data_IF_330835965366
#
_entry.id   IF_330835965366
#
_cell.length_a   1.000
_cell.length_b   1.000
_cell.length_c   1.000
_cell.angle_alpha   90.00
_cell.angle_beta   90.00
_cell.angle_gamma   90.00
#
_symmetry.space_group_name_H-M   'P 1'
#
loop_
_entity.id
_entity.type
_entity.pdbx_description
1 polymer ?
#
# COMPACT_ATOMS: atom_id res chain seq x y z
N UNK A 1 28.34 12.53 41.21
CA UNK A 1 29.22 11.02 40.52
C UNK A 1 28.73 10.05 41.07
N UNK A 2 27.63 9.60 41.10
CA UNK A 2 26.93 8.14 41.26
C UNK A 2 28.04 6.87 40.11
N UNK A 3 28.81 6.31 40.94
CA UNK A 3 29.38 4.97 40.42
C UNK A 3 28.16 3.96 40.11
N UNK A 4 28.32 3.97 38.31
CA UNK A 4 27.45 3.08 38.04
C UNK A 4 27.91 1.46 38.23
N UNK A 5 27.37 1.08 39.51
CA UNK A 5 27.77 -0.53 40.03
C UNK A 5 27.68 -1.37 38.50
N UNK A 6 28.49 -1.85 38.02
CA UNK A 6 28.58 -3.41 37.04
C UNK A 6 27.31 -4.01 37.97
N UNK A 7 26.24 -4.37 37.09
CA UNK A 7 25.23 -5.27 37.36
C UNK A 7 26.14 -6.48 37.07
N UNK A 8 25.98 -7.31 38.49
CA UNK A 8 26.21 -8.94 38.44
C UNK A 8 24.96 -9.68 37.96
N UNK A 9 25.72 -10.39 37.10
CA UNK A 9 24.91 -11.73 36.44
C UNK A 9 24.80 -12.70 37.38
N UNK A 10 25.16 -12.64 38.51
CA UNK A 10 24.63 -14.12 39.58
C UNK A 10 23.66 -13.13 40.04
N UNK A 11 22.42 -14.03 39.93
CA UNK A 11 21.12 -13.78 40.57
C UNK A 11 21.28 -13.54 42.45
N UNK A 12 20.59 -13.03 42.68
CA UNK A 12 20.42 -13.00 44.34
C UNK A 12 20.17 -14.81 44.66
N UNK A 13 20.57 -15.06 45.48
CA UNK A 13 20.43 -16.41 45.87
C UNK A 13 18.59 -16.38 46.63
N UNK A 14 18.29 -15.64 47.26
CA UNK A 14 17.07 -15.57 47.98
C UNK A 14 15.58 -15.19 46.69
N UNK A 15 16.24 -14.43 45.76
CA UNK A 15 15.60 -14.01 44.53
C UNK A 15 15.30 -14.64 43.71
N UNK A 16 16.28 -15.59 43.56
CA UNK A 16 16.31 -17.20 42.56
C UNK A 16 15.44 -18.06 43.19
N UNK A 17 15.65 -18.61 44.38
CA UNK A 17 14.66 -19.13 45.51
C UNK A 17 12.96 -18.70 44.91
N UNK A 18 12.61 -17.41 44.79
CA UNK A 18 11.62 -17.02 45.45
C UNK A 18 10.57 -17.36 44.08
N UNK A 19 10.84 -18.95 43.50
CA UNK A 19 9.78 -19.39 42.60
C UNK A 19 8.47 -19.21 42.99
N UNK A 20 8.15 -19.63 44.37
CA UNK A 20 6.51 -20.22 44.26
C UNK A 20 6.07 -18.67 44.70
N UNK A 21 7.10 -17.13 45.16
CA UNK A 21 5.91 -16.11 45.33
C UNK A 21 5.97 -15.31 44.05
N UNK A 22 6.92 -15.91 43.12
CA UNK A 22 6.76 -15.03 41.50
C UNK A 22 5.51 -15.84 41.20
N UNK A 23 5.07 -17.08 41.25
CA UNK A 23 4.16 -17.66 41.04
C UNK A 23 3.02 -17.18 41.36
N UNK A 24 2.86 -17.20 42.12
CA UNK A 24 1.78 -16.43 42.60
C UNK A 24 1.34 -15.58 42.54
N UNK A 25 2.27 -14.37 42.61
CA UNK A 25 1.71 -13.26 41.93
C UNK A 25 1.57 -13.20 40.38
N UNK A 26 2.00 -14.16 39.13
CA UNK A 26 1.41 -14.34 38.51
C UNK A 26 -0.25 -15.06 38.25
N UNK A 27 -0.62 -15.69 39.24
CA UNK A 27 -1.51 -16.39 39.22
C UNK A 27 -2.78 -15.78 39.79
N UNK A 28 -2.08 -14.36 40.66
CA UNK A 28 -3.08 -13.45 40.90
C UNK A 28 -3.60 -12.44 39.83
N UNK A 29 -2.36 -12.46 38.63
CA UNK A 29 -2.87 -11.41 37.82
C UNK A 29 -3.18 -11.84 36.83
N UNK A 30 -3.24 -13.02 36.61
CA UNK A 30 -4.06 -14.17 35.38
C UNK A 30 -4.96 -14.44 35.51
N UNK A 31 -5.79 -14.85 34.56
CA UNK A 31 -6.92 -15.86 34.80
C UNK A 31 -6.88 -17.41 35.45
N UNK A 32 -7.57 -17.71 35.97
CA UNK A 32 -7.64 -19.14 36.35
C UNK A 32 -6.56 -20.35 35.47
N UNK A 33 -5.95 -20.77 36.27
CA UNK A 33 -5.06 -21.86 35.22
C UNK A 33 -4.14 -21.87 34.05
N UNK A 34 -4.41 -20.18 34.07
CA UNK A 34 -3.36 -19.53 32.50
C UNK A 34 -2.25 -19.58 32.45
N UNK A 35 -1.31 -19.82 33.85
CA UNK A 35 0.31 -19.82 34.17
C UNK A 35 0.58 -21.15 34.33
N UNK A 36 1.23 -21.23 32.94
CA UNK A 36 1.79 -22.76 33.33
C UNK A 36 3.22 -22.94 33.76
N UNK A 37 4.34 -23.49 33.13
CA UNK A 37 5.57 -24.58 33.53
C UNK A 37 6.58 -23.44 33.63
N UNK A 38 7.53 -23.29 35.23
CA UNK A 38 8.74 -22.19 35.24
C UNK A 38 9.46 -22.67 34.12
N UNK A 39 9.75 -21.31 33.50
CA UNK A 39 10.56 -22.13 32.65
C UNK A 39 11.96 -20.99 32.66
N UNK A 40 12.41 -20.34 33.38
CA UNK A 40 13.41 -19.88 34.17
C UNK A 40 13.50 -18.57 34.80
N UNK A 41 14.58 -18.00 35.13
CA UNK A 41 14.86 -16.88 35.46
C UNK A 41 16.15 -16.26 34.79
N UNK A 42 16.14 -14.93 34.57
CA UNK A 42 17.10 -13.51 34.54
C UNK A 42 16.88 -12.72 35.73
N UNK A 43 18.57 -12.44 35.68
CA UNK A 43 18.48 -11.12 36.64
C UNK A 43 19.32 -10.19 35.86
N UNK A 44 18.39 -8.99 36.46
CA UNK A 44 18.21 -7.96 35.67
C UNK A 44 18.94 -6.77 36.45
N UNK A 45 19.34 -6.46 38.11
CA UNK A 45 20.16 -5.87 38.62
C UNK A 45 20.52 -6.37 39.85
N UNK A 46 20.87 -5.80 40.89
CA UNK A 46 21.56 -6.33 42.35
C UNK A 46 20.00 -6.58 42.81
N UNK A 47 19.81 -7.53 43.46
CA UNK A 47 18.50 -8.55 44.10
C UNK A 47 17.88 -8.08 43.60
N UNK A 48 17.63 -8.30 42.27
CA UNK A 48 16.05 -8.02 41.02
C UNK A 48 16.55 -9.15 40.01
N UNK A 49 15.04 -10.27 39.93
CA UNK A 49 15.30 -11.10 39.17
C UNK A 49 14.35 -11.30 38.66
N UNK A 50 13.77 -11.71 37.55
CA UNK A 50 12.35 -11.82 36.82
C UNK A 50 12.60 -13.29 36.38
N UNK A 51 11.10 -13.96 36.91
CA UNK A 51 11.14 -15.48 36.74
C UNK A 51 9.88 -15.22 35.72
N UNK A 52 10.67 -16.29 34.29
CA UNK A 52 9.18 -16.61 33.30
C UNK A 52 8.42 -17.66 33.34
N UNK A 53 7.08 -17.64 33.16
CA UNK A 53 6.42 -18.89 33.10
C UNK A 53 5.64 -18.79 32.40
N UNK A 54 5.02 -20.09 31.78
CA UNK A 54 4.88 -20.03 29.94
C UNK A 54 3.60 -20.02 30.31
N UNK A 55 2.91 -18.95 29.11
CA UNK A 55 1.36 -18.79 29.03
C UNK A 55 0.46 -19.72 28.41
N UNK A 56 -0.67 -20.34 29.01
CA UNK A 56 -1.86 -21.10 27.98
C UNK A 56 -2.75 -20.31 27.95
N UNK A 57 -2.90 -18.76 28.19
CA UNK A 57 -4.09 -18.21 27.16
C UNK A 57 -3.78 -18.28 25.97
N UNK A 58 -5.06 -18.73 24.68
CA UNK A 58 -5.36 -19.35 23.49
C UNK A 58 -4.54 -17.75 22.50
N UNK A 59 -5.36 -16.80 23.34
CA UNK A 59 -4.94 -15.10 22.63
C UNK A 59 -3.52 -14.54 22.33
N UNK A 60 -2.47 -15.62 23.19
CA UNK A 60 -1.31 -15.40 23.47
C UNK A 60 -0.58 -16.55 23.27
N UNK A 61 -0.43 -17.02 22.33
CA UNK A 61 0.40 -17.67 21.80
C UNK A 61 1.74 -17.46 21.51
N UNK A 62 2.95 -17.95 22.57
CA UNK A 62 4.10 -17.97 22.28
C UNK A 62 4.76 -16.91 23.55
N UNK A 63 4.01 -16.19 24.63
CA UNK A 63 4.45 -14.62 25.25
C UNK A 63 4.10 -15.71 26.57
N UNK A 64 5.04 -15.27 27.29
CA UNK A 64 4.88 -15.80 28.61
C UNK A 64 4.88 -15.01 29.96
N UNK A 65 4.36 -15.21 30.87
CA UNK A 65 4.69 -14.46 32.23
C UNK A 65 6.12 -13.86 32.69
N UNK A 66 6.15 -12.94 33.01
CA UNK A 66 7.40 -12.19 33.56
C UNK A 66 6.99 -11.55 34.69
N UNK A 67 7.58 -12.19 36.08
CA UNK A 67 7.43 -12.12 37.45
C UNK A 67 8.41 -11.25 37.95
N UNK A 68 9.12 -9.93 38.10
CA UNK A 68 9.84 -9.78 38.78
C UNK A 68 9.92 -9.49 40.08
N UNK A 69 10.88 -10.19 40.84
CA UNK A 69 11.21 -9.99 42.34
C UNK A 69 12.08 -9.06 42.36
N UNK A 70 12.41 -8.16 44.03
CA UNK A 70 13.24 -7.49 44.10
C UNK A 70 13.75 -7.87 45.52
N UNK A 71 14.71 -7.67 46.25
CA UNK A 71 15.18 -7.50 47.63
C UNK A 71 15.57 -6.30 48.59
N UNK A 72 15.33 -5.55 48.76
CA UNK A 72 15.36 -4.55 49.22
C UNK A 72 17.19 -4.70 50.50
N UNK A 73 18.14 -4.13 49.94
CA UNK A 73 19.06 -3.98 50.95
C UNK A 73 18.93 -4.20 52.63
N UNK A 74 19.59 -5.33 52.78
CA UNK A 74 19.62 -5.55 54.28
C UNK A 74 18.14 -6.71 54.67
N UNK A 75 17.67 -6.46 53.88
CA UNK A 75 16.16 -7.29 53.98
C UNK A 75 16.24 -8.26 53.95
N UNK A 76 15.67 -9.14 54.45
CA UNK A 76 15.39 -10.50 54.91
C UNK A 76 14.40 -11.34 53.67
N UNK A 77 13.35 -10.61 53.44
CA UNK A 77 12.28 -10.92 52.65
C UNK A 77 12.73 -10.15 51.10
N UNK A 78 11.69 -11.38 49.97
CA UNK A 78 11.82 -10.95 49.13
C UNK A 78 10.29 -10.38 48.49
N UNK A 79 10.24 -9.38 47.72
CA UNK A 79 9.45 -8.65 47.37
C UNK A 79 8.73 -8.98 46.14
N UNK A 80 7.72 -8.64 45.33
CA UNK A 80 6.87 -8.58 44.28
C UNK A 80 6.94 -7.49 43.57
N UNK A 81 7.78 -7.15 42.53
CA UNK A 81 8.22 -5.67 41.91
C UNK A 81 6.79 -5.31 41.02
N UNK A 82 6.55 -6.19 40.18
CA UNK A 82 5.84 -6.63 38.91
C UNK A 82 5.42 -8.26 38.28
N UNK A 83 4.16 -7.87 37.87
CA UNK A 83 3.90 -9.48 37.08
C UNK A 83 2.88 -8.54 36.18
N UNK A 84 3.73 -9.16 34.79
CA UNK A 84 3.52 -8.71 33.62
C UNK A 84 3.36 -9.79 32.07
N UNK A 85 2.83 -9.78 31.30
CA UNK A 85 2.64 -10.66 30.22
C UNK A 85 3.65 -10.32 28.91
N UNK A 86 4.55 -10.43 29.24
CA UNK A 86 5.47 -10.31 27.53
C UNK A 86 5.68 -11.06 26.25
N UNK A 87 6.15 -10.64 25.69
CA UNK A 87 6.12 -11.79 24.67
C UNK A 87 7.22 -12.44 24.56
N UNK A 88 7.27 -13.97 24.18
CA UNK A 88 8.59 -14.75 23.98
C UNK A 88 8.83 -14.77 22.60
N UNK A 89 10.09 -15.16 22.75
CA UNK A 89 10.37 -15.52 21.07
C UNK A 89 9.88 -15.91 19.81
N UNK A 90 8.93 -16.87 20.33
CA UNK A 90 7.72 -17.91 19.48
C UNK A 90 6.43 -16.38 19.43
N UNK A 91 6.50 -15.65 19.84
CA UNK A 91 5.03 -14.71 20.16
C UNK A 91 4.65 -13.93 18.67
N UNK A 92 3.68 -14.29 18.07
CA UNK A 92 2.81 -13.60 17.68
C UNK A 92 2.87 -11.77 17.78
N UNK A 93 3.95 -11.46 16.96
CA UNK A 93 3.98 -9.65 17.25
C UNK A 93 2.89 -8.65 16.12
N UNK A 94 2.43 -7.48 16.64
CA UNK A 94 2.04 -6.84 16.02
C UNK A 94 3.26 -6.43 14.83
N UNK A 95 2.82 -6.39 13.23
CA UNK A 95 3.83 -5.57 12.57
C UNK A 95 4.03 -4.00 12.79
N UNK A 96 5.39 -3.20 12.68
CA UNK A 96 5.72 -1.87 12.53
C UNK A 96 4.48 -1.13 12.85
N UNK A 97 4.07 -0.29 13.38
CA UNK A 97 3.06 1.25 13.12
C UNK A 97 3.55 1.93 12.20
N UNK A 98 2.76 1.53 11.22
CA UNK A 98 2.73 3.01 9.81
C UNK A 98 2.32 3.72 10.21
N UNK A 99 2.62 5.07 9.77
CA UNK A 99 1.65 6.61 9.48
C UNK A 99 0.29 6.13 8.87
N UNK A 100 -0.88 6.82 8.91
CA UNK A 100 -2.31 6.91 8.43
C UNK A 100 -1.68 7.26 6.80
N UNK A 101 -0.89 8.30 6.34
CA UNK A 101 -0.79 8.71 5.46
C UNK A 101 -0.09 7.78 4.18
N UNK A 102 1.11 6.65 5.01
CA UNK A 102 1.90 6.05 4.22
C UNK A 102 0.73 4.79 4.12
N UNK A 103 -0.29 4.50 4.28
CA UNK A 103 -1.17 3.79 4.23
C UNK A 103 -2.51 3.71 3.47
N UNK A 104 -2.60 4.61 3.28
CA UNK A 104 -3.59 5.18 1.65
C UNK A 104 -2.86 4.33 0.42
N UNK A 105 -4.36 4.02 -0.17
CA UNK A 105 -3.84 3.44 -1.61
C UNK A 105 -5.32 4.05 -2.37
N UNK A 106 -4.91 3.63 -3.61
CA UNK A 106 -5.86 4.55 -4.89
C UNK A 106 -7.09 4.10 -4.35
N UNK A 107 -7.93 5.00 -4.29
CA UNK A 107 -9.51 4.73 -4.00
C UNK A 107 -10.07 5.16 -2.74
N UNK A 108 -8.72 5.18 -1.86
CA UNK A 108 -9.24 5.15 -0.55
C UNK A 108 -10.09 6.63 0.07
N UNK A 109 -9.85 7.25 -0.84
CA UNK A 109 -10.90 9.09 -0.88
C UNK A 109 -12.07 8.75 -0.49
N UNK A 110 -12.70 9.67 -0.22
CA UNK A 110 -14.21 9.79 -0.21
C UNK A 110 -14.52 11.17 0.24
N UNK A 111 -16.22 11.47 0.17
CA UNK A 111 -16.13 12.52 0.14
C UNK A 111 -16.22 13.22 1.49
N UNK A 112 -15.47 14.45 1.56
CA UNK A 112 -15.05 15.30 2.76
C UNK A 112 -13.44 15.18 3.21
N UNK A 113 -12.79 14.19 2.51
CA UNK A 113 -11.65 14.10 2.83
C UNK A 113 -10.49 14.88 2.35
N UNK A 114 -9.62 15.25 2.98
CA UNK A 114 -8.97 15.95 2.80
C UNK A 114 -7.13 15.43 2.69
N UNK A 115 -6.55 15.36 1.43
CA UNK A 115 -5.34 15.09 1.77
C UNK A 115 -4.43 16.08 1.51
N UNK A 116 -3.90 16.81 2.59
CA UNK A 116 -2.31 17.36 1.97
C UNK A 116 -1.57 17.52 1.38
N UNK A 117 -1.40 17.94 0.37
CA UNK A 117 -0.46 17.76 -0.98
C UNK A 117 0.93 18.68 -0.06
N UNK A 118 2.11 17.61 -0.44
CA UNK A 118 3.21 18.33 0.51
C UNK A 118 3.83 19.30 -0.49
N UNK A 119 4.85 20.51 -0.11
CA UNK A 119 5.09 21.66 -0.70
C UNK A 119 6.24 21.25 -1.72
N UNK A 120 6.86 20.29 -1.27
CA UNK A 120 7.84 19.21 -2.11
C UNK A 120 7.49 18.35 -3.11
N UNK A 121 6.01 18.17 -3.80
CA UNK A 121 6.44 16.90 -3.85
C UNK A 121 6.59 16.93 -5.60
N UNK A 122 7.52 15.75 -6.05
CA UNK A 122 7.84 15.79 -6.87
C UNK A 122 7.42 15.64 -8.34
N UNK A 123 6.05 15.32 -7.86
CA UNK A 123 5.32 15.24 -9.39
C UNK A 123 4.34 16.47 -9.50
N UNK A 124 4.58 17.08 -9.04
CA UNK A 124 3.74 18.75 -8.91
C UNK A 124 5.19 20.04 -9.62
N UNK A 125 4.75 20.68 -10.35
CA UNK A 125 5.38 22.30 -10.98
C UNK A 125 4.38 23.44 -10.54
N UNK A 126 5.32 24.42 -10.52
CA UNK A 126 4.58 25.80 -10.85
C UNK A 126 3.40 25.94 -12.27
N UNK A 127 2.63 26.56 -12.36
CA UNK A 127 1.97 26.40 -13.42
C UNK A 127 2.19 28.02 -14.00
N UNK A 128 2.10 27.76 -15.34
CA UNK A 128 2.32 29.59 -16.07
C UNK A 128 1.02 30.49 -15.25
N UNK A 129 1.80 31.54 -14.32
CA UNK A 129 0.73 32.69 -14.11
C UNK A 129 1.31 34.28 -15.00
N UNK A 130 1.81 33.93 -16.28
CA UNK A 130 1.73 34.98 -16.95
C UNK A 130 2.72 36.38 -16.62
N UNK A 131 3.71 36.29 -15.07
CA UNK A 131 4.78 37.05 -14.81
C UNK A 131 5.58 37.33 -15.73
N UNK A 132 6.23 36.34 -16.42
CA UNK A 132 6.86 36.64 -17.39
C UNK A 132 6.58 36.91 -18.77
N UNK A 133 5.17 37.38 -18.68
CA UNK A 133 5.26 38.03 -20.33
C UNK A 133 6.21 39.57 -20.06
N UNK A 134 6.99 40.36 -20.66
CA UNK A 134 7.58 41.31 -20.61
C UNK A 134 6.36 42.74 -20.93
N UNK A 135 5.96 43.05 -20.12
CA UNK A 135 5.25 44.55 -20.01
C UNK A 135 5.29 45.37 -21.32
N UNK A 136 4.16 45.66 -22.02
CA UNK A 136 4.18 46.25 -23.34
C UNK A 136 5.52 47.28 -23.69
N UNK A 137 6.04 47.71 -22.54
CA UNK A 137 7.03 48.98 -22.91
C UNK A 137 8.34 48.10 -22.22
N UNK A 138 8.46 46.79 -22.44
CA UNK A 138 9.75 46.67 -21.86
C UNK A 138 10.78 46.40 -23.06
N UNK A 139 12.23 46.96 -22.77
CA UNK A 139 12.92 46.99 -23.75
C UNK A 139 13.46 45.47 -24.29
N UNK A 140 12.59 44.94 -23.94
CA UNK A 140 13.16 43.55 -24.59
C UNK A 140 11.85 42.67 -25.37
N UNK A 141 10.97 43.55 -25.27
CA UNK A 141 9.60 43.36 -26.49
C UNK A 141 10.47 43.62 -27.72
N UNK A 142 11.00 42.54 -28.56
CA UNK A 142 11.40 43.05 -30.17
C UNK A 142 10.93 44.00 -31.02
N UNK A 143 9.52 44.49 -30.80
CA UNK A 143 8.63 45.44 -32.01
C UNK A 143 9.28 46.45 -31.70
N UNK A 144 10.14 47.02 -30.41
CA UNK A 144 10.52 48.55 -30.51
C UNK A 144 11.81 48.86 -31.40
N UNK A 145 12.59 47.88 -30.80
CA UNK A 145 14.12 47.60 -31.63
C UNK A 145 13.97 47.90 -33.18
N UNK A 146 13.15 47.78 -33.46
CA UNK A 146 12.48 47.66 -35.35
C UNK A 146 12.31 48.85 -35.65
N UNK A 147 11.59 49.80 -35.04
CA UNK A 147 10.87 51.37 -34.78
C UNK A 147 11.69 52.09 -34.72
N UNK A 148 12.36 52.04 -33.89
CA UNK A 148 13.86 52.76 -33.43
C UNK A 148 14.96 53.10 -34.49
N UNK A 149 15.25 52.41 -35.41
CA UNK A 149 16.05 52.12 -36.27
C UNK A 149 15.27 52.44 -37.87
N UNK A 150 13.87 53.53 -37.79
CA UNK A 150 12.59 53.97 -38.61
C UNK A 150 12.58 55.51 -38.02
N UNK A 151 13.45 56.04 -37.59
CA UNK A 151 13.56 57.74 -36.98
C UNK A 151 13.90 58.24 -38.14
N UNK A 152 14.22 58.26 -39.23
CA UNK A 152 14.11 58.86 -40.42
C UNK A 152 12.98 59.22 -41.69
N UNK A 153 11.84 58.79 -40.64
CA UNK A 153 10.32 58.90 -41.20
C UNK A 153 9.40 60.34 -40.74
N UNK A 154 9.04 61.48 -41.39
CA UNK A 154 8.75 62.29 -41.15
C UNK A 154 6.96 61.89 -40.72
N UNK A 155 6.66 62.35 -39.12
CA UNK A 155 5.61 62.11 -38.60
C UNK A 155 4.63 63.14 -39.19
N UNK A 156 3.76 62.47 -39.54
CA UNK A 156 2.52 62.65 -40.51
C UNK A 156 1.13 62.75 -39.71
N UNK A 157 0.87 63.80 -39.09
CA UNK A 157 -0.50 63.58 -37.77
C UNK A 157 -1.68 63.11 -38.48
N UNK A 158 -1.22 61.91 -38.79
CA UNK A 158 -2.67 61.51 -38.83
C UNK A 158 -3.13 60.88 -37.64
N UNK A 159 -4.59 60.31 -37.50
CA UNK A 159 -5.10 59.79 -36.02
C UNK A 159 -4.26 57.95 -36.42
N UNK A 160 -3.88 57.50 -34.99
CA UNK A 160 -3.16 56.40 -34.97
C UNK A 160 -3.96 55.21 -35.57
N UNK A 161 -2.64 55.05 -36.53
CA UNK A 161 -3.25 53.65 -37.04
C UNK A 161 -3.96 52.35 -35.87
N UNK A 162 -5.21 52.17 -35.93
CA UNK A 162 -5.91 51.13 -35.46
C UNK A 162 -5.34 49.80 -35.76
N UNK A 163 -4.00 49.75 -34.84
CA UNK A 163 -3.34 48.01 -34.78
C UNK A 163 -4.78 47.35 -34.38
N UNK A 164 -4.67 46.47 -35.29
CA UNK A 164 -5.28 45.78 -35.34
C UNK A 164 -5.33 44.65 -34.26
N UNK A 165 -6.09 44.51 -33.34
CA UNK A 165 -5.93 43.58 -31.69
C UNK A 165 -5.36 42.39 -32.15
N UNK A 166 -3.90 42.21 -31.56
CA UNK A 166 -3.40 41.12 -31.86
C UNK A 166 -4.14 39.90 -31.32
N UNK A 167 -4.76 38.88 -32.22
CA UNK A 167 -5.78 37.67 -32.04
C UNK A 167 -5.00 36.72 -30.77
N UNK A 168 -6.34 36.62 -29.87
CA UNK A 168 -5.84 36.41 -28.21
C UNK A 168 -5.30 34.80 -28.72
N UNK A 169 -5.42 34.26 -29.99
CA UNK A 169 -5.29 33.00 -30.29
C UNK A 169 -2.98 33.37 -30.82
N UNK A 170 -2.86 32.17 -30.18
CA UNK A 170 -1.06 31.75 -30.62
C UNK A 170 -0.12 32.81 -29.30
N UNK A 171 -1.20 33.89 -28.20
CA UNK A 171 -0.77 34.28 -27.43
C UNK A 171 0.17 33.06 -26.40
N UNK A 172 1.28 33.12 -25.56
CA UNK A 172 1.93 32.14 -24.36
C UNK A 172 0.66 32.33 -23.78
N UNK A 173 -0.10 32.59 -22.93
CA UNK A 173 -1.31 32.74 -21.77
C UNK A 173 -2.48 32.09 -22.88
N UNK A 174 -2.74 32.38 -24.14
CA UNK A 174 -3.96 31.09 -24.88
C UNK A 174 -3.61 29.64 -24.98
N UNK A 175 -2.11 29.43 -25.00
CA UNK A 175 -1.79 28.53 -25.33
C UNK A 175 -1.32 27.54 -24.34
N UNK A 176 -1.26 28.43 -22.88
CA UNK A 176 -1.29 27.66 -21.51
C UNK A 176 -2.65 27.62 -21.41
N UNK A 177 -3.51 28.13 -21.66
CA UNK A 177 -5.30 27.84 -20.93
C UNK A 177 -5.11 26.63 -21.69
N UNK A 178 -5.45 26.56 -23.39
CA UNK A 178 -5.46 25.06 -24.08
C UNK A 178 -4.77 24.37 -23.43
N UNK A 179 -3.36 24.50 -22.65
CA UNK A 179 -2.88 23.03 -22.67
C UNK A 179 -3.21 22.59 -20.71
N UNK A 180 -4.30 23.66 -20.21
CA UNK A 180 -4.41 23.93 -18.98
C UNK A 180 -3.38 23.94 -17.90
N UNK A 181 -3.05 24.39 -18.24
CA UNK A 181 -1.11 25.16 -17.19
C UNK A 181 -1.33 26.38 -16.55
N UNK A 182 -2.32 26.98 -16.37
CA UNK A 182 -3.20 28.16 -16.08
C UNK A 182 -3.16 27.62 -14.69
N UNK A 183 -3.18 26.89 -14.18
CA UNK A 183 -3.27 26.47 -12.72
C UNK A 183 -2.03 26.53 -11.70
N UNK A 184 -2.19 26.66 -10.28
CA UNK A 184 -1.30 27.12 -9.36
C UNK A 184 -0.07 25.94 -9.39
N UNK A 185 -0.86 25.06 -9.50
CA UNK A 185 0.63 23.62 -9.58
C UNK A 185 0.07 22.78 -10.87
N UNK A 186 1.06 22.39 -11.86
CA UNK A 186 0.51 21.28 -12.87
C UNK A 186 1.50 19.70 -12.38
N UNK A 187 1.20 18.89 -13.46
CA UNK A 187 1.84 17.84 -13.27
C UNK A 187 3.60 18.32 -13.79
N UNK A 188 4.17 17.94 -13.12
CA UNK A 188 5.72 17.62 -13.63
C UNK A 188 6.25 17.11 -14.71
N UNK A 189 7.19 16.48 -15.32
CA UNK A 189 7.31 15.59 -16.34
C UNK A 189 7.49 14.38 -15.24
N UNK A 190 7.97 14.61 -14.07
CA UNK A 190 8.09 12.84 -12.88
C UNK A 190 6.92 12.79 -12.79
N UNK A 191 5.36 13.42 -12.72
CA UNK A 191 4.64 13.37 -12.13
C UNK A 191 3.52 12.82 -13.73
N UNK A 192 3.36 13.15 -14.60
CA UNK A 192 3.39 12.77 -15.84
C UNK A 192 3.61 11.18 -16.06
N UNK A 193 5.17 10.90 -16.25
CA UNK A 193 5.64 9.60 -16.20
C UNK A 193 4.67 8.29 -15.31
N UNK A 194 4.85 8.96 -14.09
CA UNK A 194 4.29 8.12 -13.10
C UNK A 194 3.03 7.84 -12.89
N UNK A 195 2.02 8.94 -13.81
CA UNK A 195 0.51 8.62 -13.90
C UNK A 195 0.48 7.77 -15.40
N UNK A 196 1.68 7.99 -16.36
CA UNK A 196 1.04 7.48 -17.92
C UNK A 196 1.60 5.56 -17.47
N UNK A 197 2.60 5.24 -16.73
CA UNK A 197 3.49 3.91 -16.19
C UNK A 197 2.05 3.13 -15.32
N UNK A 198 1.19 3.61 -14.42
CA UNK A 198 -0.21 3.56 -14.05
C UNK A 198 -1.19 3.25 -14.95
N UNK A 199 -1.03 3.67 -16.10
CA UNK A 199 -2.31 3.67 -17.00
C UNK A 199 -2.19 3.04 -18.02
N UNK A 200 -0.53 2.48 -18.26
CA UNK A 200 -0.09 1.36 -19.17
C UNK A 200 -0.13 0.07 -17.99
N UNK A 201 -0.08 0.21 -16.90
CA UNK A 201 -0.52 -1.00 -15.96
C UNK A 201 -1.94 -1.83 -16.17
N UNK A 202 -2.60 -0.39 -16.40
CA UNK A 202 -4.35 -0.93 -15.42
C UNK A 202 -4.92 -0.81 -17.07
N UNK A 203 -4.75 -0.18 -18.25
CA UNK A 203 -5.70 -0.43 -19.34
C UNK A 203 -4.31 -0.27 -20.52
N UNK A 204 -2.98 -0.56 -20.22
CA UNK A 204 -2.33 -0.46 -21.22
C UNK A 204 -2.28 -2.22 -22.32
N UNK A 205 -1.65 -2.17 -23.49
CA UNK A 205 -1.27 -3.31 -24.54
C UNK A 205 -1.47 -4.78 -23.61
N UNK A 206 -0.10 -4.88 -22.64
CA UNK A 206 -0.20 -5.83 -21.87
C UNK A 206 -0.76 -6.85 -21.11
N UNK A 207 -2.21 -6.56 -20.92
CA UNK A 207 -3.30 -6.20 -19.98
C UNK A 207 -3.90 -7.88 -21.31
N UNK A 208 -4.53 -8.60 -20.04
CA UNK A 208 -5.07 -9.81 -20.98
C UNK A 208 -6.53 -9.56 -21.97
N UNK A 209 -7.22 -8.57 -21.59
CA UNK A 209 -7.85 -7.81 -21.95
C UNK A 209 -7.57 -7.22 -24.01
N UNK A 210 -6.01 -6.52 -23.42
CA UNK A 210 -5.43 -6.05 -24.76
C UNK A 210 -5.17 -7.16 -26.12
N UNK A 211 -4.63 -8.67 -25.14
CA UNK A 211 -3.94 -9.42 -26.00
C UNK A 211 -5.09 -9.96 -26.20
N UNK A 212 -6.71 -9.98 -26.27
CA UNK A 212 -7.70 -11.26 -26.33
C UNK A 212 -8.49 -10.11 -27.28
N UNK A 213 -8.17 -8.82 -27.56
CA UNK A 213 -8.83 -8.08 -27.90
C UNK A 213 -8.65 -7.78 -29.46
N UNK A 214 -9.59 -7.70 -31.07
CA UNK A 214 -9.92 -8.03 -32.24
C UNK A 214 -8.70 -6.54 -32.58
N UNK A 215 -8.61 -5.34 -32.24
CA UNK A 215 -7.90 -4.44 -32.41
C UNK A 215 -7.73 -3.04 -31.79
N UNK A 216 -6.86 -2.51 -31.44
CA UNK A 216 -6.78 -1.49 -30.35
C UNK A 216 -7.38 -0.23 -30.33
N UNK A 217 -7.51 0.81 -29.51
CA UNK A 217 -8.02 1.32 -29.21
C UNK A 217 -7.92 2.62 -30.35
N UNK A 218 -6.45 2.92 -30.74
CA UNK A 218 -5.68 3.97 -31.75
C UNK A 218 -6.67 3.56 -32.71
N UNK A 219 -7.22 3.18 -33.22
CA UNK A 219 -8.42 2.31 -34.62
C UNK A 219 -10.01 2.99 -33.44
N UNK A 220 -10.46 2.35 -32.78
CA UNK A 220 -11.71 2.43 -32.46
C UNK A 220 -12.40 3.90 -32.45
N UNK A 221 -13.44 3.94 -32.99
CA UNK A 221 -14.31 4.52 -32.91
C UNK A 221 -15.12 5.34 -31.57
N UNK A 222 -14.76 4.83 -30.70
CA UNK A 222 -15.14 4.53 -28.93
C UNK A 222 -14.30 5.42 -28.50
N UNK A 223 -12.91 5.97 -29.07
CA UNK A 223 -11.51 6.44 -28.28
C UNK A 223 -12.17 8.00 -28.35
N UNK A 224 -12.57 8.80 -27.45
CA UNK A 224 -12.21 9.97 -27.25
C UNK A 224 -10.63 10.58 -26.82
N UNK A 225 -10.46 11.45 -27.90
CA UNK A 225 -8.80 11.95 -28.00
C UNK A 225 -8.73 12.82 -26.56
N UNK A 226 -7.71 13.02 -26.61
CA UNK A 226 -6.96 13.53 -25.11
C UNK A 226 -6.32 14.55 -25.80
N UNK A 227 -6.03 16.25 -25.15
CA UNK A 227 -5.11 17.46 -25.76
C UNK A 227 -3.76 16.94 -24.78
N UNK A 228 -2.55 17.41 -25.35
CA UNK A 228 -1.32 17.80 -24.83
C UNK A 228 -0.30 16.57 -25.52
N UNK A 229 0.51 16.52 -24.91
CA UNK A 229 1.38 14.83 -25.22
C UNK A 229 1.29 14.05 -24.98
N UNK A 230 0.20 13.63 -23.75
CA UNK A 230 -0.47 12.47 -23.56
C UNK A 230 -0.99 11.68 -24.77
N UNK A 231 -1.71 12.70 -25.53
CA UNK A 231 -2.67 12.09 -26.27
C UNK A 231 -2.03 11.67 -27.36
N UNK A 232 -0.79 11.64 -26.96
CA UNK A 232 0.02 10.78 -28.78
C UNK A 232 0.32 9.60 -28.11
N UNK A 233 -0.59 8.83 -26.93
CA UNK A 233 -0.29 7.44 -26.33
C UNK A 233 -1.23 7.44 -25.51
N UNK A 234 -2.15 8.04 -25.20
CA UNK A 234 -3.35 7.85 -24.79
C UNK A 234 -5.08 8.32 -25.12
N UNK A 235 -5.70 8.01 -24.66
CA UNK A 235 -7.57 8.51 -24.73
C UNK A 235 -8.10 8.02 -23.64
N UNK A 236 -9.29 8.41 -24.01
CA UNK A 236 -10.95 8.33 -22.90
C UNK A 236 -11.71 7.42 -23.57
N UNK A 237 -11.89 6.20 -23.21
CA UNK A 237 -12.89 4.82 -23.49
C UNK A 237 -14.02 5.67 -23.34
N UNK A 238 -14.98 5.49 -24.40
CA UNK A 238 -16.29 6.53 -24.37
C UNK A 238 -17.35 4.91 -24.56
N UNK A 239 -17.09 3.77 -24.60
CA UNK A 239 -17.81 2.74 -24.75
C UNK A 239 -18.73 2.44 -23.58
N UNK A 240 -19.90 2.44 -22.99
CA UNK A 240 -20.69 1.77 -22.09
C UNK A 240 -20.70 0.52 -21.62
N UNK A 241 -20.25 -0.35 -22.61
CA UNK A 241 -20.14 -1.67 -22.58
C UNK A 241 -18.98 -2.28 -22.22
N UNK A 242 -17.73 -1.14 -22.56
CA UNK A 242 -16.16 -1.64 -22.23
C UNK A 242 -16.05 -1.85 -21.21
N UNK A 243 -14.98 -2.52 -20.34
CA UNK A 243 -15.02 -2.44 -19.16
C UNK A 243 -13.95 -0.94 -18.60
N UNK A 244 -13.24 -0.18 -19.66
CA UNK A 244 -12.77 0.57 -19.51
C UNK A 244 -13.45 1.77 -19.69
N UNK A 245 -14.36 2.22 -19.77
CA UNK A 245 -15.73 3.24 -19.89
C UNK A 245 -15.25 4.73 -19.08
N UNK A 246 -15.03 5.39 -19.36
CA UNK A 246 -14.77 6.29 -18.61
C UNK A 246 -13.72 6.08 -18.28
N UNK A 247 -12.92 5.56 -18.72
CA UNK A 247 -11.05 5.55 -18.27
C UNK A 247 -10.47 6.18 -18.99
N UNK A 248 -9.37 6.66 -18.93
CA UNK A 248 -7.45 6.55 -19.46
C UNK A 248 -7.50 5.44 -19.84
N UNK A 249 -6.90 5.14 -21.52
CA UNK A 249 -6.70 3.77 -22.40
C UNK A 249 -5.16 4.42 -23.01
N UNK A 250 -4.69 3.17 -22.87
CA UNK A 250 -3.34 3.28 -24.14
C UNK A 250 -3.91 3.31 -25.45
N UNK A 251 -3.53 3.87 -26.13
CA UNK A 251 -3.87 3.75 -27.68
C UNK A 251 -3.50 2.17 -28.20
N UNK A 252 -2.77 1.76 -27.22
CA UNK A 252 -2.28 0.25 -28.09
C UNK A 252 -3.34 -0.73 -27.12
N UNK A 253 -4.50 0.12 -26.08
CA UNK A 253 -5.39 -0.61 -25.03
C UNK A 253 -5.86 -1.99 -26.51
N UNK A 254 -7.24 -2.40 -25.78
CA UNK A 254 -8.10 -3.43 -27.10
C UNK A 254 -8.95 -4.07 -26.24
N UNK A 255 -10.17 -3.94 -26.45
CA UNK A 255 -11.17 -4.91 -25.47
C UNK A 255 -12.10 -5.56 -26.94
N UNK A 256 -13.01 -6.61 -26.68
CA UNK A 256 -14.05 -6.59 -27.32
C UNK A 256 -15.19 -5.92 -27.78
N UNK A 257 -15.14 -5.05 -27.25
CA UNK A 257 -16.11 -3.53 -27.37
C UNK A 257 -15.72 -2.81 -28.43
N UNK A 258 -14.25 -3.37 -29.16
CA UNK A 258 -14.36 -2.67 -30.54
C UNK A 258 -15.61 -2.14 -31.24
N UNK A 259 -15.51 -0.57 -32.08
CA UNK A 259 -16.28 -0.28 -32.69
C UNK A 259 -16.60 -1.00 -33.88
N UNK A 260 -15.43 -1.84 -34.78
CA UNK A 260 -15.59 -3.10 -35.85
C UNK A 260 -15.58 -4.63 -35.46
N UNK A 261 -16.10 -4.63 -34.17
CA UNK A 261 -16.24 -5.66 -33.31
C UNK A 261 -17.55 -6.02 -34.34
N UNK A 262 -17.77 -6.73 -35.67
CA UNK A 262 -18.44 -7.09 -36.10
C UNK A 262 -18.60 -8.61 -36.23
N UNK A 263 -17.50 -9.11 -35.78
CA UNK A 263 -17.51 -10.57 -36.18
C UNK A 263 -17.11 -11.46 -34.70
N UNK A 264 -17.95 -12.11 -34.11
CA UNK A 264 -17.67 -13.17 -32.69
C UNK A 264 -16.73 -13.69 -33.70
N UNK A 265 -15.61 -13.89 -32.42
CA UNK A 265 -14.53 -14.77 -33.25
C UNK A 265 -14.93 -16.19 -32.60
N UNK A 266 -14.97 -17.20 -33.49
CA UNK A 266 -15.36 -18.99 -32.96
C UNK A 266 -14.73 -19.07 -31.42
N UNK A 267 -15.51 -19.59 -30.49
CA UNK A 267 -15.10 -19.72 -29.70
C UNK A 267 -13.62 -21.00 -29.46
N UNK A 268 -12.71 -20.67 -28.92
CA UNK A 268 -11.30 -21.75 -28.88
C UNK A 268 -11.68 -22.75 -28.25
N UNK A 269 -11.92 -23.59 -29.47
CA UNK A 269 -11.73 -25.27 -29.51
C UNK A 269 -10.80 -25.82 -28.44
N UNK A 270 -11.49 -25.62 -27.22
CA UNK A 270 -10.25 -26.51 -26.04
C UNK A 270 -9.76 -27.26 -26.71
N UNK A 271 -8.56 -28.12 -26.48
CA UNK A 271 -8.38 -29.24 -27.03
C UNK A 271 -8.56 -30.47 -26.07
N UNK A 272 -8.94 -31.15 -26.40
CA UNK A 272 -9.68 -32.43 -25.77
C UNK A 272 -8.38 -32.62 -24.48
N UNK A 273 -9.00 -32.66 -23.54
CA UNK A 273 -8.01 -33.18 -22.33
C UNK A 273 -7.52 -34.33 -22.17
N UNK A 274 -5.56 -34.04 -22.45
CA UNK A 274 -5.32 -35.16 -22.25
C UNK A 274 -5.03 -35.90 -21.20
N UNK A 275 -5.50 -37.40 -20.94
CA UNK A 275 -5.95 -37.65 -20.01
C UNK A 275 -4.41 -38.77 -19.78
N UNK A 276 -3.68 -38.26 -18.83
CA UNK A 276 -2.04 -39.27 -18.68
C UNK A 276 -1.96 -40.12 -18.09
N UNK A 277 -3.13 -40.07 -16.72
CA UNK A 277 -3.47 -41.51 -15.84
C UNK A 277 -4.70 -41.91 -15.97
N UNK A 278 -4.97 -43.44 -16.45
CA UNK A 278 -6.64 -43.81 -16.22
C UNK A 278 -6.59 -44.64 -15.28
N UNK A 279 -5.36 -44.90 -14.04
CA UNK A 279 -5.47 -45.47 -13.40
C UNK A 279 -6.66 -44.49 -12.08
N UNK A 280 -7.18 -45.58 -11.01
CA UNK A 280 -8.07 -44.96 -10.23
C UNK A 280 -7.28 -45.33 -8.80
N UNK A 281 -6.58 -44.40 -8.30
CA UNK A 281 -5.65 -44.70 -6.59
C UNK A 281 -6.80 -44.74 -5.70
N UNK A 282 -7.38 -45.95 -5.17
CA UNK A 282 -8.47 -46.19 -4.41
C UNK A 282 -7.71 -45.77 -2.99
N UNK A 283 -8.30 -44.56 -2.82
CA UNK A 283 -8.35 -43.80 -1.15
C UNK A 283 -9.60 -44.55 -0.82
N UNK A 284 -9.19 -45.38 0.56
CA UNK A 284 -10.18 -45.99 1.27
C UNK A 284 -10.62 -44.93 2.21
N UNK A 285 -12.30 -44.92 1.96
CA UNK A 285 -12.72 -44.09 2.96
C UNK A 285 -12.59 -44.39 4.37
N UNK A 286 -12.46 -45.26 4.69
CA UNK A 286 -11.90 -45.39 6.07
C UNK A 286 -10.89 -46.12 6.09
N UNK A 287 -9.37 -45.71 6.94
CA UNK A 287 -8.24 -46.71 7.31
C UNK A 287 -8.94 -47.82 8.01
N UNK A 288 -7.55 -48.89 7.35
CA UNK A 288 -8.04 -50.15 8.03
C UNK A 288 -7.65 -50.24 9.70
N UNK A 289 -8.73 -51.13 10.05
CA UNK A 289 -8.68 -50.65 11.83
C UNK A 289 -7.45 -51.03 12.57
N UNK A 290 -6.26 -51.84 11.92
CA UNK A 290 -4.52 -52.06 12.05
C UNK A 290 -4.25 -50.68 11.22
N UNK A 291 -4.49 -49.65 10.38
CA UNK A 291 -3.59 -49.09 9.70
C UNK A 291 -3.10 -47.83 10.61
N UNK A 292 -3.73 -47.88 11.48
CA UNK A 292 -3.79 -46.76 12.71
C UNK A 292 -2.79 -46.87 13.76
N UNK A 293 -1.58 -45.52 13.84
CA UNK A 293 -0.92 -46.27 15.49
C UNK A 293 -1.17 -46.62 16.29
N UNK A 294 -2.75 -46.60 16.65
CA UNK A 294 -3.06 -46.64 17.98
C UNK A 294 -3.85 -48.36 17.83
N UNK A 295 -3.05 -49.34 18.88
CA UNK A 295 -3.69 -50.80 19.50
C UNK A 295 -5.25 -51.01 19.10
N UNK A 296 -5.51 -51.77 18.77
CA UNK A 296 -6.77 -51.97 19.12
C UNK A 296 -7.19 -52.59 20.02
N UNK A 297 -8.30 -52.12 20.60
CA UNK A 297 -8.43 -52.47 22.45
C UNK A 297 -10.07 -53.52 22.23
N UNK A 298 -9.83 -54.53 22.51
CA UNK A 298 -10.60 -55.74 22.43
C UNK A 298 -11.37 -55.44 23.74
N UNK A 299 -12.55 -54.69 23.19
CA UNK A 299 -13.87 -54.18 24.67
C UNK A 299 -15.10 -54.57 23.05
N UNK A 300 -15.36 -55.91 23.70
CA UNK A 300 -16.50 -56.17 23.08
C UNK A 300 -17.98 -55.77 23.48
N UNK A 301 -18.17 -54.95 24.29
CA UNK A 301 -19.30 -54.73 25.52
C UNK A 301 -19.56 -53.13 25.16
N UNK A 302 -19.82 -52.64 23.75
CA UNK A 302 -20.00 -51.20 23.08
C UNK A 302 -21.34 -51.26 22.33
N UNK A 303 -21.52 -52.51 21.43
CA UNK A 303 -21.66 -52.23 20.53
C UNK A 303 -23.05 -52.92 20.04
N UNK A 304 -24.07 -52.62 21.46
CA UNK A 304 -25.59 -52.40 21.68
C UNK A 304 -26.00 -51.11 21.94
N UNK A 305 -25.54 -49.88 21.38
CA UNK A 305 -26.46 -48.40 22.06
C UNK A 305 -26.45 -48.75 20.25
N UNK A 306 -27.21 -49.09 19.35
CA UNK A 306 -28.06 -48.34 17.88
C UNK A 306 -28.47 -47.38 18.61
N UNK A 307 -28.54 -46.35 17.90
CA UNK A 307 -29.59 -45.24 17.90
C UNK A 307 -30.48 -45.41 16.82
N UNK A 308 -31.55 -45.13 17.02
CA UNK A 308 -33.03 -44.81 15.93
C UNK A 308 -32.76 -43.48 15.16
#
# INVERSE_FOLDING_TARGET
MSAATTRSRTPDRLCAEAVDLARAAAEEAAAPGVVGEHEGMVSEGDRVVTHYFACKELGYRGWRWAVTVARASRAKLVTVDEAVLLPGPDALLAPEWVPWSERLRPGDMGPGDLLPTDADDLRLEPGWTGEDEPPPNSAVSHEMADLVEAEDAEVTAGPPAELSAVPARGTISAVAEELGLRRTRVLSRYGLHVAADRWEEGYGPKTAMAQAAPASCVSCGFLARIGGSLGQAFGVCANEFSPADGHVVSLAYGCGGHSEAAVMPKPPRVAPPVIDETRVDPFPLRPAADSGSVPVAEDQASAELGHS
#
